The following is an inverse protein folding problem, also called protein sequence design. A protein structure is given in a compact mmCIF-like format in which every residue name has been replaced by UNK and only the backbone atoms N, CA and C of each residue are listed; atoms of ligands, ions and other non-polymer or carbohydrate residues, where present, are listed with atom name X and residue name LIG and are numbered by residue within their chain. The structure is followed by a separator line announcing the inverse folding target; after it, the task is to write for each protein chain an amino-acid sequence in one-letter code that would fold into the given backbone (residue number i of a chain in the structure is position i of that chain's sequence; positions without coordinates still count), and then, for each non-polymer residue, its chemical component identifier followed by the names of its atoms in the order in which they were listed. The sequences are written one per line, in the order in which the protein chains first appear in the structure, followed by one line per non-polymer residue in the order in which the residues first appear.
data_IF_968948015512
#
_entry.id   IF_968948015512
#
_cell.length_a   1.000
_cell.length_b   1.000
_cell.length_c   1.000
_cell.angle_alpha   90.00
_cell.angle_beta   90.00
_cell.angle_gamma   90.00
#
_symmetry.space_group_name_H-M   'P 1'
#
loop_
_entity.id
_entity.type
_entity.pdbx_description
1 polymer ?
#
# COMPACT_ATOMS: atom_id res chain seq x y z
N UNK A 1 19.04 5.48 -15.52
CA UNK A 1 18.29 3.92 -15.14
C UNK A 1 17.71 4.32 -14.17
N UNK A 2 16.25 4.15 -13.95
CA UNK A 2 15.38 3.72 -13.01
C UNK A 2 15.59 2.69 -12.03
N UNK A 3 16.45 2.83 -10.84
CA UNK A 3 16.41 1.22 -9.91
C UNK A 3 15.10 1.29 -9.70
N UNK A 4 13.79 0.49 -10.46
CA UNK A 4 12.80 0.10 -9.83
C UNK A 4 13.00 -0.79 -7.86
N UNK A 5 13.26 -0.22 -6.76
CA UNK A 5 13.31 -0.69 -6.31
C UNK A 5 11.94 -1.29 -5.53
N UNK A 6 11.61 -2.70 -5.91
CA UNK A 6 10.27 -3.16 -5.34
C UNK A 6 10.62 -4.22 -3.90
N UNK A 7 10.10 -2.76 -2.92
CA UNK A 7 10.80 -3.53 -1.58
C UNK A 7 8.71 -3.94 -1.37
N UNK A 8 9.41 -5.60 -1.21
CA UNK A 8 8.23 -5.88 -0.12
C UNK A 8 8.00 -5.04 1.41
N UNK A 9 6.74 -4.13 1.23
CA UNK A 9 6.00 -3.91 2.44
C UNK A 9 4.92 -4.64 2.54
N UNK A 10 5.21 -5.99 3.70
CA UNK A 10 4.45 -6.99 4.31
C UNK A 10 3.44 -5.85 4.65
N UNK A 11 2.32 -5.99 4.79
CA UNK A 11 1.23 -6.26 5.16
C UNK A 11 0.85 -4.87 5.79
N UNK A 12 1.80 -3.40 5.50
CA UNK A 12 1.25 -2.27 6.19
C UNK A 12 0.36 -1.70 5.11
N UNK A 13 -1.14 -1.59 5.60
CA UNK A 13 -2.12 -0.37 5.39
C UNK A 13 -1.82 1.33 5.44
N UNK A 14 -1.14 0.97 6.47
CA UNK A 14 -0.47 2.50 6.76
C UNK A 14 0.62 3.16 5.44
N UNK A 15 1.15 2.38 5.13
CA UNK A 15 2.15 2.44 4.07
C UNK A 15 1.62 2.95 2.42
N UNK A 16 0.21 1.85 2.31
CA UNK A 16 -0.97 2.12 1.59
C UNK A 16 -1.69 3.84 1.80
N UNK A 17 -2.06 3.81 2.64
CA UNK A 17 -2.54 5.09 3.18
C UNK A 17 -2.12 6.44 3.16
N UNK A 18 -0.76 6.30 2.93
CA UNK A 18 0.36 7.39 2.89
C UNK A 18 1.10 7.52 1.31
N UNK A 19 0.70 6.47 0.67
CA UNK A 19 0.99 6.93 -0.62
C UNK A 19 -0.12 6.82 -1.19
N UNK A 20 -1.38 6.89 -0.81
CA UNK A 20 -2.74 7.21 -1.49
C UNK A 20 -2.61 8.52 -1.25
N UNK A 21 -2.18 9.14 0.01
CA UNK A 21 -2.08 10.94 -0.16
C UNK A 21 -1.28 11.38 -0.31
N UNK A 22 0.03 10.66 -1.37
CA UNK A 22 1.15 11.60 -1.83
C UNK A 22 2.27 11.70 -0.90
N UNK A 23 2.49 10.81 0.17
CA UNK A 23 3.37 11.41 0.77
C UNK A 23 4.56 11.13 -0.34
N UNK A 24 5.80 11.17 0.67
CA UNK A 24 7.04 11.20 0.28
C UNK A 24 7.96 9.86 1.42
N UNK A 25 8.30 9.20 0.83
CA UNK A 25 8.95 8.65 1.96
C UNK A 25 9.39 8.72 3.27
N UNK A 26 9.97 9.67 3.04
CA UNK A 26 10.44 10.03 4.77
C UNK A 26 9.45 10.62 5.39
N UNK A 27 8.68 11.39 4.72
CA UNK A 27 7.30 11.70 5.71
C UNK A 27 6.36 10.16 5.72
N UNK A 28 6.37 9.36 4.87
CA UNK A 28 5.47 7.98 4.99
C UNK A 28 6.03 7.31 6.53
N UNK A 29 7.63 7.29 6.86
CA UNK A 29 7.86 6.54 7.75
C UNK A 29 7.94 7.72 8.92
N UNK A 30 8.38 9.05 8.93
CA UNK A 30 7.76 9.64 10.16
C UNK A 30 6.94 9.40 10.56
N UNK A 31 5.29 9.18 9.81
CA UNK A 31 3.72 9.43 10.29
C UNK A 31 4.00 7.80 10.74
N UNK A 32 4.29 6.87 10.06
CA UNK A 32 4.69 5.48 10.69
C UNK A 32 5.21 5.76 12.15
N UNK A 33 6.53 6.17 12.08
CA UNK A 33 6.79 5.73 13.16
C UNK A 33 6.57 6.46 14.91
N UNK A 34 5.68 7.69 14.42
CA UNK A 34 5.19 8.56 15.13
C UNK A 34 3.37 9.05 15.30
N UNK A 35 3.15 6.80 14.99
CA UNK A 35 1.69 6.32 15.12
C UNK A 35 0.63 7.53 14.59
N UNK A 36 0.90 8.31 13.35
CA UNK A 36 -0.09 9.58 12.61
C UNK A 36 -0.61 9.35 12.00
N UNK A 37 -0.34 7.83 11.43
CA UNK A 37 -1.41 7.37 10.59
C UNK A 37 -2.68 7.69 10.71
N UNK A 38 -3.44 7.16 11.56
CA UNK A 38 -4.70 6.79 11.23
C UNK A 38 -5.60 8.60 11.21
N UNK A 39 -5.15 9.16 12.07
CA UNK A 39 -5.09 10.80 12.06
C UNK A 39 -5.03 11.33 10.70
N UNK A 40 -3.85 11.39 9.65
CA UNK A 40 -3.82 11.73 8.63
C UNK A 40 -4.79 11.14 7.40
N UNK A 41 -5.09 9.93 7.66
CA UNK A 41 -6.37 9.00 6.96
C UNK A 41 -7.91 9.96 7.38
N UNK A 42 -8.23 10.25 8.67
CA UNK A 42 -9.40 10.57 8.88
C UNK A 42 -8.98 12.21 8.71
N UNK A 43 -7.98 12.69 8.70
CA UNK A 43 -7.90 14.45 8.13
C UNK A 43 -8.72 14.62 6.21
N UNK A 44 -7.90 13.22 5.89
CA UNK A 44 -7.69 13.69 4.32
C UNK A 44 -8.93 12.82 3.49
N UNK A 45 -9.05 11.78 4.09
CA UNK A 45 -10.23 11.13 3.49
C UNK A 45 -11.43 10.95 4.88
N UNK A 46 -11.30 11.64 5.25
CA UNK A 46 -12.85 11.31 6.56
C UNK A 46 -13.61 10.07 6.80
N UNK A 47 -12.41 9.02 6.83
CA UNK A 47 -12.81 7.71 7.42
C UNK A 47 -11.69 7.50 8.26
N UNK A 48 -11.78 6.44 9.14
CA UNK A 48 -10.82 5.70 10.02
C UNK A 48 -10.37 5.17 9.44
N UNK A 49 -8.79 4.59 9.20
CA UNK A 49 -7.96 3.83 9.14
C UNK A 49 -8.36 2.21 9.34
N UNK A 50 -9.18 1.96 9.85
CA UNK A 50 -9.96 0.43 10.02
C UNK A 50 -10.89 0.45 8.60
N UNK A 51 -11.56 1.55 8.21
CA UNK A 51 -12.47 1.73 7.12
C UNK A 51 -12.00 1.75 5.63
N UNK A 52 -10.37 2.71 5.95
CA UNK A 52 -9.69 2.44 4.81
C UNK A 52 -9.03 0.99 4.22
N UNK A 53 -9.14 0.06 5.30
CA UNK A 53 -8.36 -0.94 5.10
C UNK A 53 -9.35 -2.19 4.94
N UNK A 54 -10.67 -1.66 4.82
CA UNK A 54 -11.61 -3.06 4.57
C UNK A 54 -11.78 -2.24 2.71
N UNK A 55 -11.97 -1.33 2.55
CA UNK A 55 -12.23 -0.99 1.52
C UNK A 55 -11.00 -1.49 0.36
N UNK A 56 -9.61 -0.92 0.85
CA UNK A 56 -8.88 -1.69 0.39
C UNK A 56 -8.45 -3.14 0.14
N UNK A 57 -9.01 -4.19 0.98
CA UNK A 57 -9.15 -5.18 1.18
C UNK A 57 -10.05 -5.49 0.31
N UNK A 58 -11.07 -5.07 0.27
CA UNK A 58 -12.20 -5.29 -1.10
C UNK A 58 -12.28 -4.87 -2.77
N UNK A 59 -11.03 -4.49 -2.66
CA UNK A 59 -10.98 -3.87 -4.20
C UNK A 59 -9.42 -4.34 -4.44
N UNK A 60 -8.07 -4.96 -3.63
CA UNK A 60 -7.18 -5.99 -3.76
C UNK A 60 -7.75 -6.93 -4.78
N UNK A 61 -9.04 -7.70 -4.60
CA UNK A 61 -8.84 -8.90 -6.27
C UNK A 61 -9.42 -8.04 -7.08
N UNK A 62 -9.82 -6.98 -7.35
CA UNK A 62 -10.15 -6.26 -8.53
C UNK A 62 -8.86 -5.40 -9.13
N UNK A 63 -7.85 -5.72 -8.29
CA UNK A 63 -6.37 -5.13 -9.08
C UNK A 63 -6.23 -6.07 -9.74
N UNK A 64 -5.16 -5.48 -11.04
CA UNK A 64 -4.84 -7.25 -12.00
C UNK A 64 -3.38 -7.54 -11.58
N UNK A 65 -3.46 -8.97 -10.90
CA UNK A 65 -2.83 -9.77 -10.70
C UNK A 65 -1.21 -9.12 -11.45
N UNK A 66 -0.40 -9.06 -10.72
CA UNK A 66 0.93 -9.16 -11.26
C UNK A 66 1.76 -10.52 -10.96
N UNK A 67 2.38 -11.16 -12.38
CA UNK A 67 3.17 -12.23 -12.11
C UNK A 67 4.63 -12.53 -11.52
N UNK A 68 5.50 -12.63 -10.32
CA UNK A 68 6.97 -12.85 -10.02
C UNK A 68 7.22 -13.65 -11.27
N UNK A 69 8.19 -12.88 -11.85
CA UNK A 69 8.82 -14.41 -12.61
C UNK A 69 9.65 -14.72 -13.03
N UNK A 70 10.26 -15.06 -11.31
CA UNK A 70 10.96 -15.98 -10.88
C UNK A 70 10.54 -17.58 -10.30
N UNK A 71 8.98 -17.39 -9.72
CA UNK A 71 8.37 -18.33 -8.94
C UNK A 71 6.94 -18.30 -9.86
N UNK A 72 6.42 -17.76 -10.19
CA UNK A 72 5.55 -17.87 -11.25
C UNK A 72 4.21 -17.11 -9.75
N UNK A 73 4.49 -16.92 -8.80
CA UNK A 73 3.41 -16.11 -7.58
C UNK A 73 2.88 -15.01 -7.96
N UNK A 74 1.60 -15.30 -8.05
CA UNK A 74 1.02 -13.85 -8.44
C UNK A 74 0.22 -13.45 -7.35
N UNK A 75 0.88 -11.93 -7.42
CA UNK A 75 0.84 -10.77 -6.63
C UNK A 75 -0.91 -9.32 -6.65
N UNK A 76 -1.30 -9.23 -6.15
CA UNK A 76 -2.02 -7.71 -6.39
C UNK A 76 -1.65 -6.60 -5.98
N UNK A 77 -1.60 -5.80 -6.75
CA UNK A 77 -0.61 -4.37 -6.89
C UNK A 77 -1.23 -3.25 -6.97
N UNK A 78 -1.26 -2.08 -6.19
CA UNK A 78 -1.72 -1.15 -6.25
C UNK A 78 -0.42 0.04 -6.46
N UNK A 79 -0.66 0.65 -7.70
CA UNK A 79 0.55 1.49 -8.07
C UNK A 79 -0.09 2.39 -8.23
N UNK A 80 1.37 3.71 -7.89
CA UNK A 80 0.79 5.15 -8.67
C UNK A 80 1.99 5.53 -9.52
N UNK A 81 2.43 6.23 -10.31
CA UNK A 81 2.88 6.34 -11.34
C UNK A 81 4.45 6.34 -10.79
N UNK A 82 4.63 6.43 -9.58
CA UNK A 82 6.28 6.69 -8.79
C UNK A 82 6.16 5.70 -7.98
N UNK A 83 5.21 4.84 -7.72
CA UNK A 83 5.15 3.54 -5.84
C UNK A 83 4.31 2.65 -6.29
N UNK A 84 4.58 1.63 -5.96
CA UNK A 84 3.96 0.35 -5.88
C UNK A 84 3.85 -0.62 -4.46
N UNK A 85 2.85 -0.76 -4.16
CA UNK A 85 2.50 -1.71 -2.38
C UNK A 85 2.42 -3.17 -3.26
N UNK A 86 3.27 -3.87 -3.01
CA UNK A 86 2.76 -5.64 -3.81
C UNK A 86 2.30 -6.21 -2.20
N UNK A 87 1.29 -6.74 -2.78
CA UNK A 87 0.19 -7.28 -1.32
C UNK A 87 0.27 -8.83 -2.30
N UNK A 88 1.12 -9.98 -1.75
CA UNK A 88 0.76 -11.13 -1.44
C UNK A 88 -0.86 -11.63 -1.70
N UNK A 89 -1.30 -12.70 -2.23
CA UNK A 89 -3.13 -12.97 -2.19
C UNK A 89 -2.76 -13.93 -1.18
N UNK A 90 -3.74 -13.42 -0.10
CA UNK A 90 -3.88 -14.47 1.03
C UNK A 90 -4.32 -15.52 0.42
N UNK A 91 -3.41 -16.64 0.78
CA UNK A 91 -3.57 -17.90 0.90
C UNK A 91 -4.53 -18.08 2.46
N UNK A 92 -5.57 -18.96 1.98
CA UNK A 92 -6.43 -18.61 3.31
C UNK A 92 -5.61 -19.50 4.04
#
# INVERSE_FOLDING_TARGET
MAESVTREFSGDFNALACLAMGLSEERTREAIEGGKVNQLVIDTFRIALSSFEQVAKALLPLAPPVTMRIDGERFHVFANGENAIVKSPFVE
#
